data_IF_765430349089
#
_entry.id   IF_765430349089
#
_cell.length_a   1.000
_cell.length_b   1.000
_cell.length_c   1.000
_cell.angle_alpha   90.00
_cell.angle_beta   90.00
_cell.angle_gamma   90.00
#
_symmetry.space_group_name_H-M   'P 1'
#
loop_
_entity.id
_entity.type
_entity.pdbx_description
1 polymer ?
#
# COMPACT_ATOMS: atom_id res chain seq x y z
N UNK A 1 15.92 -1.85 -2.90
CA UNK A 1 14.45 -2.35 -3.04
C UNK A 1 13.87 -2.94 -1.93
N UNK A 2 12.19 -2.37 -1.55
CA UNK A 2 11.61 -2.93 -0.85
C UNK A 2 11.95 -4.43 -0.39
N UNK A 3 12.10 -5.00 0.39
CA UNK A 3 12.49 -6.47 0.70
C UNK A 3 11.45 -6.69 1.03
N UNK A 4 10.21 -5.91 1.97
CA UNK A 4 8.75 -6.11 2.71
C UNK A 4 7.89 -4.91 2.62
N UNK A 5 6.63 -5.01 2.26
CA UNK A 5 5.46 -4.53 2.95
C UNK A 5 4.46 -4.91 3.67
N UNK A 6 4.01 -3.80 4.08
CA UNK A 6 3.34 -4.23 5.33
C UNK A 6 1.93 -2.80 5.15
N UNK A 7 0.89 -3.83 5.72
CA UNK A 7 -0.48 -3.04 5.45
C UNK A 7 -1.38 -2.51 6.71
N UNK A 8 -1.84 -1.64 6.60
CA UNK A 8 -2.74 -1.18 8.41
C UNK A 8 -3.62 -0.92 7.71
N UNK A 9 -5.02 -1.68 7.93
CA UNK A 9 -5.50 -2.61 8.69
C UNK A 9 -5.26 -3.77 7.53
N UNK A 10 -4.94 -4.81 8.07
CA UNK A 10 -4.79 -5.98 7.56
C UNK A 10 -5.78 -6.48 7.00
N UNK A 11 -6.90 -6.14 6.87
CA UNK A 11 -8.20 -6.30 6.65
C UNK A 11 -9.22 -4.68 6.66
N UNK A 12 -9.95 -5.21 5.46
CA UNK A 12 -10.98 -4.08 5.48
C UNK A 12 -12.16 -4.70 5.00
N UNK A 13 -13.09 -3.86 5.36
CA UNK A 13 -14.43 -4.18 5.46
C UNK A 13 -15.50 -3.49 4.34
N UNK A 14 -15.87 -4.13 3.74
CA UNK A 14 -17.06 -3.42 2.42
C UNK A 14 -17.85 -2.14 3.20
N UNK A 15 -18.54 -1.66 2.61
CA UNK A 15 -19.23 -0.37 2.52
C UNK A 15 -19.00 0.39 3.89
N UNK A 16 -17.56 0.51 3.94
CA UNK A 16 -17.34 1.89 4.92
C UNK A 16 -16.13 2.35 4.14
N UNK A 17 -15.92 3.74 4.39
CA UNK A 17 -15.04 4.73 4.46
C UNK A 17 -13.98 4.28 5.46
N UNK A 18 -12.76 4.02 4.77
CA UNK A 18 -11.42 3.59 5.45
C UNK A 18 -10.44 3.89 5.43
N UNK A 19 -9.68 4.38 5.95
CA UNK A 19 -8.25 4.47 5.70
C UNK A 19 -7.14 3.37 5.72
N UNK A 20 -6.52 3.57 4.81
CA UNK A 20 -5.37 2.52 4.63
C UNK A 20 -4.25 3.02 4.39
N UNK A 21 -3.19 2.26 4.81
CA UNK A 21 -1.63 2.72 4.79
C UNK A 21 -0.61 1.32 4.32
N UNK A 22 0.16 1.75 3.05
CA UNK A 22 0.84 0.68 3.25
C UNK A 22 2.41 1.54 3.33
N UNK A 23 3.22 0.20 4.25
CA UNK A 23 4.69 0.96 4.26
C UNK A 23 5.37 -0.30 3.53
N UNK A 24 6.52 0.76 2.62
CA UNK A 24 7.45 -0.30 2.66
C UNK A 24 8.33 0.03 3.27
N UNK A 25 9.21 -1.42 3.42
CA UNK A 25 10.26 -1.14 4.22
C UNK A 25 11.64 -1.17 3.39
N UNK A 26 12.92 -1.02 3.96
CA UNK A 26 13.81 -1.04 3.76
C UNK A 26 14.34 -0.66 2.11
N UNK A 27 13.74 0.66 2.01
CA UNK A 27 13.99 1.17 0.71
C UNK A 27 15.18 2.10 0.39
N UNK A 28 15.64 2.12 -0.36
CA UNK A 28 17.08 3.52 -0.87
C UNK A 28 16.64 2.97 -2.28
N UNK A 29 16.42 4.39 -2.92
CA UNK A 29 16.16 5.32 -2.76
C UNK A 29 14.65 5.84 -2.30
N UNK A 30 14.31 6.70 -1.75
CA UNK A 30 12.93 6.84 -1.20
C UNK A 30 12.12 7.71 -2.20
N UNK A 31 12.73 8.84 -3.22
CA UNK A 31 12.40 9.53 -3.94
C UNK A 31 10.79 9.05 -4.45
N UNK A 32 10.17 9.96 -4.86
CA UNK A 32 8.87 9.89 -5.99
C UNK A 32 8.82 9.44 -7.04
N UNK A 33 10.21 9.52 -7.76
CA UNK A 33 10.44 9.60 -9.37
C UNK A 33 10.74 8.24 -9.51
N UNK A 34 11.76 7.59 -8.23
CA UNK A 34 12.46 6.29 -7.85
C UNK A 34 10.91 5.16 -7.43
N UNK A 35 10.89 5.58 -6.35
CA UNK A 35 9.33 4.46 -5.82
C UNK A 35 8.15 5.32 -6.09
N UNK A 36 7.16 4.21 -6.46
CA UNK A 36 5.55 4.55 -5.41
C UNK A 36 4.86 3.22 -5.48
N UNK A 37 4.20 3.97 -4.35
CA UNK A 37 2.86 2.71 -4.01
C UNK A 37 1.44 3.19 -4.73
N UNK A 38 0.92 2.33 -5.13
CA UNK A 38 -0.83 2.43 -5.37
C UNK A 38 -1.27 0.87 -4.73
N UNK A 39 -2.33 1.25 -4.90
CA UNK A 39 -3.63 0.48 -4.32
C UNK A 39 -4.48 -0.02 -5.69
N UNK A 40 -4.24 -1.71 -5.79
CA UNK A 40 -4.63 -2.10 -6.77
C UNK A 40 -6.22 -3.07 -6.51
N UNK A 41 -7.22 -2.98 -7.58
CA UNK A 41 -8.12 -3.93 -7.36
C UNK A 41 -7.82 -4.72 -8.95
N UNK A 42 -7.84 -5.75 -8.51
CA UNK A 42 -6.98 -7.00 -9.53
C UNK A 42 -5.59 -6.54 -10.37
N UNK A 43 -5.87 -6.02 -11.27
CA UNK A 43 -4.19 -5.26 -11.78
C UNK A 43 -4.19 -4.23 -11.98
N UNK A 44 -5.95 -3.42 -11.68
CA UNK A 44 -6.22 -1.98 -12.12
C UNK A 44 -5.56 -1.49 -10.71
N UNK A 45 -5.37 0.00 -10.95
CA UNK A 45 -5.56 0.97 -9.42
C UNK A 45 -6.85 1.09 -9.13
N UNK A 46 -7.27 1.05 -8.03
CA UNK A 46 -8.22 1.53 -7.51
C UNK A 46 -8.99 3.24 -7.82
N UNK A 47 -10.09 3.53 -8.10
CA UNK A 47 -10.80 4.24 -8.54
C UNK A 47 -10.95 5.02 -7.21
N UNK A 48 -10.51 6.55 -7.31
CA UNK A 48 -11.94 7.27 -6.00
C UNK A 48 -10.89 7.19 -5.16
N UNK A 49 -9.84 6.67 -4.75
CA UNK A 49 -9.30 6.75 -3.66
C UNK A 49 -8.32 7.86 -3.27
N UNK A 50 -8.56 8.94 -2.14
CA UNK A 50 -7.63 9.86 -1.89
C UNK A 50 -6.56 9.64 -1.01
N UNK A 51 -5.43 10.04 -1.71
CA UNK A 51 -3.78 9.85 -1.11
C UNK A 51 -3.60 11.04 0.10
N UNK A 52 -3.32 10.88 1.05
CA UNK A 52 -3.72 11.64 2.19
C UNK A 52 -2.68 12.08 2.70
N UNK A 53 -1.62 10.62 3.11
CA UNK A 53 -0.28 11.21 3.57
C UNK A 53 1.21 10.29 2.77
N UNK A 54 2.59 10.80 2.46
CA UNK A 54 3.29 10.21 1.85
C UNK A 54 4.63 10.62 3.07
N UNK A 55 4.78 9.19 4.20
CA UNK A 55 5.54 9.48 5.10
C UNK A 55 7.09 8.52 4.58
N UNK A 56 8.22 9.30 5.07
CA UNK A 56 9.60 8.92 5.29
C UNK A 56 10.00 8.91 6.10
N UNK A 57 10.64 7.90 7.18
CA UNK A 57 11.05 7.93 8.66
C UNK A 57 12.49 6.95 8.11
N UNK A 58 13.33 7.27 8.47
CA UNK A 58 14.94 6.58 9.11
C UNK A 58 14.64 4.95 9.62
N UNK A 59 14.79 3.93 8.78
CA UNK A 59 14.69 2.27 9.87
C UNK A 59 15.85 2.39 10.98
N UNK A 60 15.83 2.18 11.77
CA UNK A 60 16.98 1.87 12.88
C UNK A 60 17.88 0.51 12.54
N UNK A 61 18.98 0.25 11.69
CA UNK A 61 19.19 -0.80 10.99
C UNK A 61 20.73 -0.60 12.22
N UNK A 62 21.42 -2.02 12.42
CA UNK A 62 22.98 -1.91 12.25
C UNK A 62 23.91 -2.22 11.82
N UNK A 63 23.48 -1.16 10.76
CA UNK A 63 24.87 -1.01 9.11
C UNK A 63 24.86 0.16 9.22
N UNK A 64 25.53 0.58 8.43
CA UNK A 64 26.03 1.66 7.95
C UNK A 64 25.07 2.60 6.71
N UNK A 65 24.27 2.01 5.64
CA UNK A 65 23.41 1.88 4.85
C UNK A 65 22.19 2.85 5.75
N UNK A 66 21.87 3.38 5.55
CA UNK A 66 20.78 4.70 6.00
C UNK A 66 19.14 3.90 4.93
N UNK A 67 18.56 2.86 5.42
CA UNK A 67 17.54 2.58 5.54
C UNK A 67 16.38 3.28 5.17
N UNK A 68 15.53 3.39 4.53
CA UNK A 68 13.86 4.40 4.72
C UNK A 68 12.63 3.44 4.82
N UNK A 69 12.06 3.69 5.71
CA UNK A 69 10.90 3.05 5.31
C UNK A 69 9.82 4.35 4.92
N UNK A 70 8.67 3.78 3.90
CA UNK A 70 8.51 4.91 3.28
C UNK A 70 6.74 4.47 3.34
N UNK A 71 6.04 5.29 4.18
CA UNK A 71 4.48 4.65 4.70
C UNK A 71 3.25 5.71 3.51
N UNK A 72 2.65 5.29 2.44
CA UNK A 72 1.47 6.20 2.21
C UNK A 72 -0.24 5.55 2.45
N UNK A 73 -0.63 6.25 2.88
CA UNK A 73 -2.28 6.43 3.23
C UNK A 73 -2.56 7.12 2.28
N UNK A 74 -3.90 6.18 2.30
CA UNK A 74 -5.19 6.57 1.28
C UNK A 74 -6.36 6.46 2.35
N UNK A 75 -7.56 7.35 1.95
CA UNK A 75 -8.70 6.83 2.59
C UNK A 75 -9.51 6.56 1.12
N UNK A 76 -10.06 5.47 1.30
CA UNK A 76 -11.04 4.14 0.44
C UNK A 76 -12.12 5.05 0.46
N UNK A 77 -12.63 4.90 -0.59
CA UNK A 77 -14.36 4.99 -0.90
C UNK A 77 -15.10 3.50 -0.42
N UNK A 78 -16.63 3.86 -0.01
CA UNK A 78 -16.98 2.78 0.32
C UNK A 78 -17.13 2.10 -0.99
N UNK A 79 -16.46 0.33 -0.83
CA UNK A 79 -16.63 -0.60 -1.76
C UNK A 79 -17.98 -1.34 -1.70
N UNK A 80 -18.41 -1.02 -2.82
CA UNK A 80 -19.80 -1.34 -2.85
C UNK A 80 -19.85 -2.68 -3.65
N UNK A 81 -19.20 -3.89 -3.08
CA UNK A 81 -19.09 -5.18 -3.82
C UNK A 81 -19.88 -6.46 -2.98
N UNK A 82 -21.00 -7.09 -3.56
CA UNK A 82 -21.51 -8.19 -2.67
C UNK A 82 -20.49 -9.51 -2.58
N UNK A 83 -19.37 -9.86 -3.41
CA UNK A 83 -18.56 -10.60 -3.34
C UNK A 83 -17.11 -10.00 -2.28
N UNK A 84 -16.31 -11.27 -1.69
CA UNK A 84 -14.98 -10.51 -1.19
C UNK A 84 -14.06 -10.24 -2.58
N UNK A 85 -13.42 -9.20 -1.88
CA UNK A 85 -12.72 -8.51 -3.23
C UNK A 85 -11.13 -8.72 -2.06
N UNK A 86 -9.97 -8.97 -2.86
CA UNK A 86 -8.62 -8.46 -2.25
C UNK A 86 -8.49 -7.33 -3.13
N UNK A 87 -8.14 -6.31 -2.48
CA UNK A 87 -7.30 -5.12 -2.75
C UNK A 87 -5.63 -5.68 -2.69
N UNK A 88 -4.64 -4.73 -3.61
CA UNK A 88 -3.44 -5.09 -3.29
C UNK A 88 -2.61 -3.52 -3.39
N UNK A 89 -2.03 -3.35 -1.97
CA UNK A 89 -0.78 -2.61 -2.09
C UNK A 89 0.77 -3.15 -2.82
N UNK A 90 0.61 -2.45 -3.88
CA UNK A 90 1.77 -2.46 -4.67
C UNK A 90 2.44 -1.37 -4.25
N UNK A 91 4.05 -1.77 -4.05
CA UNK A 91 5.51 -0.65 -4.35
C UNK A 91 6.31 -1.48 -5.62
N UNK A 92 6.43 -0.22 -6.07
CA UNK A 92 6.92 0.14 -7.48
C UNK A 92 8.51 0.69 -7.75
N UNK A 93 9.91 -0.17 -7.58
CA UNK A 93 11.10 0.61 -7.62
C UNK A 93 11.36 0.63 -9.13
N UNK A 94 11.52 2.03 -9.69
CA UNK A 94 12.09 2.06 -11.07
C UNK A 94 13.35 2.94 -11.15
N UNK A 95 14.38 2.37 -11.48
CA UNK A 95 15.76 2.61 -11.41
C UNK A 95 16.31 2.39 -13.10
N UNK A 96 17.47 3.20 -13.20
CA UNK A 96 18.00 3.25 -13.98
C UNK A 96 18.00 1.76 -14.72
N UNK A 97 17.61 1.20 -16.05
CA UNK A 97 17.02 0.14 -16.70
C UNK A 97 16.88 -1.00 -15.44
N UNK A 98 16.26 -0.86 -14.61
CA UNK A 98 15.57 -1.86 -13.53
C UNK A 98 14.21 -1.43 -13.50
N UNK A 99 13.17 -2.10 -13.45
CA UNK A 99 11.70 -2.09 -12.61
C UNK A 99 11.61 -3.29 -11.70
N UNK A 100 11.47 -3.28 -10.64
CA UNK A 100 10.95 -4.26 -9.80
C UNK A 100 9.60 -3.81 -8.85
N UNK A 101 8.87 -4.72 -8.69
CA UNK A 101 7.67 -4.35 -8.03
C UNK A 101 7.52 -5.70 -7.26
N UNK A 102 6.84 -5.24 -5.64
CA UNK A 102 6.34 -6.27 -4.51
C UNK A 102 4.98 -5.94 -4.58
N UNK A 103 4.01 -6.97 -4.28
CA UNK A 103 2.77 -6.74 -3.78
C UNK A 103 1.81 -7.41 -2.18
N UNK A 104 1.23 -6.83 -1.71
CA UNK A 104 0.47 -7.27 -0.20
C UNK A 104 -1.29 -6.82 -0.10
N UNK A 105 -1.56 -8.75 -0.70
CA UNK A 105 -2.64 -8.29 -0.41
C UNK A 105 -4.00 -8.14 1.01
N UNK A 106 -4.99 -7.22 0.38
CA UNK A 106 -5.80 -6.92 1.95
C UNK A 106 -6.87 -7.48 1.73
N UNK A 107 -7.38 -8.25 2.42
CA UNK A 107 -8.33 -8.69 1.86
C UNK A 107 -9.95 -8.06 2.88
N UNK A 108 -10.92 -8.03 1.64
CA UNK A 108 -12.04 -7.27 2.22
C UNK A 108 -12.97 -8.24 2.32
N UNK A 109 -13.88 -7.67 3.78
CA UNK A 109 -14.61 -8.91 4.39
C UNK A 109 -16.23 -7.93 4.10
N UNK A 110 -17.28 -8.92 3.73
CA UNK A 110 -18.65 -8.29 3.36
C UNK A 110 -19.04 -7.89 5.22
N UNK A 111 -19.55 -6.95 5.22
CA UNK A 111 -20.28 -6.19 6.20
C UNK A 111 -21.38 -6.73 6.64
N UNK A 112 -21.43 -8.05 7.34
CA UNK A 112 -22.68 -8.75 8.23
C UNK A 112 -23.37 -7.83 8.74
N UNK A 113 -24.49 -6.84 8.06
CA UNK A 113 -25.31 -6.20 8.51
C UNK A 113 -26.70 -7.29 8.22
N UNK A 114 -27.02 -7.73 8.84
CA UNK A 114 -28.27 -8.84 9.13
C UNK A 114 -29.88 -8.17 8.90
N UNK A 115 -30.57 -8.25 8.36
CA UNK A 115 -31.71 -7.40 8.58
C UNK A 115 -32.66 -7.23 9.67
#
# INVERSE_FOLDING_TARGET
FPDQLTVSPVTLVARRDQEVACTAHNVTPANPEALSLSLLLGDQELEGVQALDWDVEEEPQQGEDQLLRVTQRWLLPPLETPTPLTLHCRATMNLPGLRLSHQRAIPVLHSLTSP
#
